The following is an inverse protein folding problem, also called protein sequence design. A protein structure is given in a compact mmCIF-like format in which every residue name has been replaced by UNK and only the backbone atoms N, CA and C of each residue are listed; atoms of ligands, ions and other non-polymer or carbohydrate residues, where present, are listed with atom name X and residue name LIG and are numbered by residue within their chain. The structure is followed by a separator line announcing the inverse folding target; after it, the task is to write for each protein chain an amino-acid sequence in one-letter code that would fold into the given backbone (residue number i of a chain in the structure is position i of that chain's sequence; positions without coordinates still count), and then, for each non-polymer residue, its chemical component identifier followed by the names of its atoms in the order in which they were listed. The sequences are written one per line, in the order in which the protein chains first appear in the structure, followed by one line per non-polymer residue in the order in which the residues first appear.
data_IF_546149320016
#
_entry.id   IF_546149320016
#
_cell.length_a   1.000
_cell.length_b   1.000
_cell.length_c   1.000
_cell.angle_alpha   90.00
_cell.angle_beta   90.00
_cell.angle_gamma   90.00
#
_symmetry.space_group_name_H-M   'P 1'
#
loop_
_entity.id
_entity.type
_entity.pdbx_description
1 polymer ?
#
# COMPACT_ATOMS: atom_id res chain seq x y z
N UNK A 1 -7.13 -12.82 -48.90
CA UNK A 1 -7.14 -11.20 -47.63
C UNK A 1 -7.39 -11.73 -46.75
N UNK A 2 -6.49 -12.04 -45.68
CA UNK A 2 -6.71 -12.51 -44.31
C UNK A 2 -5.91 -11.61 -43.22
N UNK A 3 -6.75 -10.53 -42.33
CA UNK A 3 -6.09 -10.87 -40.81
C UNK A 3 -7.02 -10.05 -40.06
N UNK A 4 -8.00 -11.00 -39.43
CA UNK A 4 -8.43 -10.57 -38.32
C UNK A 4 -7.83 -11.39 -36.73
N UNK A 5 -6.63 -11.08 -36.40
CA UNK A 5 -5.93 -11.86 -35.28
C UNK A 5 -5.81 -10.59 -34.36
N UNK A 6 -5.64 -9.48 -34.62
CA UNK A 6 -4.64 -8.48 -34.11
C UNK A 6 -5.33 -7.37 -33.11
N UNK A 7 -6.37 -7.81 -33.30
CA UNK A 7 -7.95 -7.03 -32.20
C UNK A 7 -8.38 -7.60 -31.49
N UNK A 8 -8.41 -9.27 -31.29
CA UNK A 8 -8.96 -9.55 -30.07
C UNK A 8 -7.64 -9.45 -28.88
N UNK A 9 -6.49 -9.69 -29.36
CA UNK A 9 -5.33 -9.10 -28.46
C UNK A 9 -5.39 -8.45 -27.72
N UNK A 10 -5.74 -7.22 -28.05
CA UNK A 10 -5.83 -5.51 -27.28
C UNK A 10 -7.50 -5.65 -26.41
N UNK A 11 -8.39 -6.03 -27.29
CA UNK A 11 -9.15 -5.99 -25.90
C UNK A 11 -9.23 -7.26 -24.70
N UNK A 12 -8.52 -7.75 -25.00
CA UNK A 12 -8.64 -8.50 -23.43
C UNK A 12 -7.33 -8.11 -22.39
N UNK A 13 -6.53 -7.04 -21.99
CA UNK A 13 -5.65 -6.23 -21.59
C UNK A 13 -7.06 -5.25 -20.72
N UNK A 14 -7.66 -4.58 -20.91
CA UNK A 14 -8.90 -4.22 -20.51
C UNK A 14 -9.81 -4.39 -19.66
N UNK A 15 -9.98 -5.76 -19.50
CA UNK A 15 -11.41 -6.42 -18.44
C UNK A 15 -10.75 -7.43 -17.83
N UNK A 16 -9.13 -7.47 -17.66
CA UNK A 16 -8.58 -7.94 -16.39
C UNK A 16 -7.92 -7.09 -15.47
N UNK A 17 -8.60 -5.97 -14.47
CA UNK A 17 -8.72 -5.67 -13.51
C UNK A 17 -8.02 -7.01 -12.54
N UNK A 18 -7.26 -7.09 -11.14
CA UNK A 18 -6.84 -8.21 -10.84
C UNK A 18 -8.07 -8.71 -9.72
N UNK A 19 -9.02 -9.23 -9.94
CA UNK A 19 -10.23 -9.80 -9.44
C UNK A 19 -9.13 -11.41 -8.63
N UNK A 20 -7.85 -10.80 -8.46
CA UNK A 20 -6.74 -11.73 -7.67
C UNK A 20 -7.74 -11.33 -6.40
N UNK A 21 -7.93 -12.76 -5.49
CA UNK A 21 -8.07 -12.55 -4.12
C UNK A 21 -6.63 -12.06 -3.39
N UNK A 22 -7.17 -10.78 -2.81
CA UNK A 22 -5.56 -10.53 -2.24
C UNK A 22 -5.71 -11.45 -0.81
N UNK A 23 -4.08 -11.92 -0.65
CA UNK A 23 -4.15 -12.55 0.71
C UNK A 23 -4.14 -12.53 2.03
N UNK A 24 -5.47 -12.46 2.71
CA UNK A 24 -6.09 -12.02 3.73
C UNK A 24 -5.02 -11.83 4.84
N UNK A 25 -4.39 -12.72 5.06
CA UNK A 25 -2.46 -12.63 5.69
C UNK A 25 -2.02 -10.88 5.44
N UNK A 26 -1.82 -10.91 4.38
CA UNK A 26 -0.81 -9.23 3.92
C UNK A 26 -1.92 -8.45 4.33
N UNK A 27 -3.10 -8.30 4.19
CA UNK A 27 -4.55 -7.36 4.46
C UNK A 27 -4.12 -7.73 6.38
N UNK A 28 -4.32 -8.42 6.71
CA UNK A 28 -4.02 -8.38 8.49
C UNK A 28 -2.89 -7.71 9.20
N UNK A 29 -1.30 -7.42 8.38
CA UNK A 29 -0.46 -7.57 8.36
C UNK A 29 -0.26 -6.04 8.62
N UNK A 30 -0.61 -5.75 7.10
CA UNK A 30 -1.18 -4.27 6.77
C UNK A 30 -2.05 -3.56 7.64
N UNK A 31 -3.54 -3.87 8.16
CA UNK A 31 -4.11 -3.50 8.84
C UNK A 31 -3.41 -3.52 10.77
N UNK A 32 -2.50 -4.15 11.03
CA UNK A 32 -2.07 -4.62 12.11
C UNK A 32 -0.50 -3.18 12.07
N UNK A 33 -0.17 -3.11 11.30
CA UNK A 33 0.94 -1.85 10.78
C UNK A 33 0.32 -0.50 11.27
N UNK A 34 -0.61 -0.74 10.43
CA UNK A 34 -1.59 0.70 10.37
C UNK A 34 -2.32 1.09 11.67
N UNK A 35 -2.46 0.46 12.71
CA UNK A 35 -2.61 0.54 14.12
C UNK A 35 -1.41 0.75 14.59
N UNK A 36 -0.68 0.29 14.65
CA UNK A 36 0.79 0.89 15.13
C UNK A 36 1.02 1.84 15.08
N UNK A 37 1.33 2.13 13.69
CA UNK A 37 1.59 3.60 13.50
C UNK A 37 0.59 4.78 13.77
N UNK A 38 -0.64 4.55 13.19
CA UNK A 38 -1.95 5.34 14.46
C UNK A 38 -1.46 5.77 15.76
N UNK A 39 -1.77 4.60 16.72
CA UNK A 39 -1.50 4.83 17.94
C UNK A 39 -0.02 5.19 18.68
N UNK A 40 0.95 4.73 17.87
CA UNK A 40 2.15 5.46 18.24
C UNK A 40 2.17 6.94 17.64
N UNK A 41 1.78 7.54 16.77
CA UNK A 41 1.65 8.58 16.19
C UNK A 41 0.72 9.36 17.46
N UNK A 42 -0.44 9.00 18.14
CA UNK A 42 -1.35 9.45 19.34
C UNK A 42 -0.47 9.35 20.41
N UNK A 43 0.51 8.50 20.92
CA UNK A 43 1.35 8.48 21.77
C UNK A 43 2.59 9.59 21.95
N UNK A 44 2.71 9.55 21.08
CA UNK A 44 3.87 10.69 20.85
C UNK A 44 3.19 12.11 20.61
N UNK A 45 1.96 11.97 20.09
CA UNK A 45 1.52 13.22 20.72
C UNK A 45 0.73 13.74 21.92
N UNK A 46 0.50 12.84 22.61
CA UNK A 46 0.10 13.30 23.77
C UNK A 46 0.82 13.17 25.15
N UNK A 47 2.35 12.22 24.69
CA UNK A 47 3.43 12.94 25.59
C UNK A 47 4.51 14.25 24.97
N UNK A 48 4.04 14.48 23.93
CA UNK A 48 4.74 16.02 23.19
C UNK A 48 3.72 17.10 22.90
N UNK A 49 2.71 17.22 23.94
CA UNK A 49 1.78 18.54 23.30
C UNK A 49 2.13 19.93 23.23
N UNK A 50 3.79 19.97 23.02
CA UNK A 50 4.37 21.55 22.85
C UNK A 50 4.49 21.77 21.13
N UNK A 51 4.29 21.10 20.18
CA UNK A 51 4.30 20.94 18.75
C UNK A 51 2.80 20.71 18.50
N UNK A 52 1.68 20.95 19.22
CA UNK A 52 0.68 21.21 18.45
C UNK A 52 0.05 22.65 19.06
N UNK A 53 0.69 23.03 19.60
CA UNK A 53 0.50 24.82 20.09
C UNK A 53 0.23 25.52 18.37
N UNK A 54 1.28 24.57 17.68
CA UNK A 54 0.90 25.25 16.12
C UNK A 54 -0.14 24.48 15.68
N UNK A 55 -0.73 23.14 15.60
CA UNK A 55 -1.39 22.39 14.43
C UNK A 55 -3.06 22.59 15.30
N UNK A 56 -3.38 22.74 16.74
CA UNK A 56 -4.40 23.22 17.28
C UNK A 56 -5.45 21.59 17.27
N UNK A 57 -6.58 21.74 17.80
CA UNK A 57 -7.46 20.87 18.61
C UNK A 57 -7.76 20.04 17.90
N UNK A 58 -7.90 20.03 16.36
CA UNK A 58 -8.42 19.71 15.15
C UNK A 58 -7.41 18.16 14.75
N UNK A 59 -5.92 18.26 14.83
CA UNK A 59 -4.88 17.33 14.34
C UNK A 59 -5.19 16.00 15.99
N UNK A 60 -5.16 16.41 16.96
CA UNK A 60 -5.54 15.41 18.07
C UNK A 60 -6.90 14.91 17.51
N UNK A 61 -7.94 15.30 17.35
CA UNK A 61 -9.47 14.78 16.87
C UNK A 61 -9.05 14.19 15.77
N UNK A 62 -8.49 14.08 14.75
CA UNK A 62 -8.40 13.87 13.28
C UNK A 62 -7.44 12.46 13.76
N UNK A 63 -6.51 12.20 14.74
CA UNK A 63 -5.76 10.99 14.78
C UNK A 63 -6.41 10.26 15.49
N UNK A 64 -6.84 11.25 16.17
CA UNK A 64 -7.95 9.87 17.37
C UNK A 64 -9.10 9.02 16.08
N UNK A 65 -9.24 9.96 15.49
CA UNK A 65 -10.73 9.39 14.53
C UNK A 65 -9.75 8.72 13.15
N UNK A 66 -8.85 8.45 12.86
CA UNK A 66 -7.83 7.86 12.38
C UNK A 66 -7.47 6.43 13.08
N UNK A 67 -6.90 6.64 14.30
CA UNK A 67 -6.38 5.58 15.28
C UNK A 67 -7.95 4.83 15.69
N UNK A 68 -9.10 5.14 15.98
CA UNK A 68 -10.29 4.58 15.88
C UNK A 68 -10.81 3.60 14.60
N UNK A 69 -10.48 4.15 13.45
CA UNK A 69 -10.93 4.05 12.27
C UNK A 69 -9.74 2.50 11.97
N UNK A 70 -8.39 2.76 12.12
CA UNK A 70 -7.61 1.71 11.73
C UNK A 70 -7.70 0.32 12.91
N UNK A 71 -7.73 0.40 13.82
CA UNK A 71 -8.29 -0.18 14.87
C UNK A 71 -8.94 -1.33 14.68
N UNK A 72 -10.55 -0.69 14.22
CA UNK A 72 -11.78 -1.29 13.14
C UNK A 72 -11.31 -1.85 12.52
N UNK A 73 -10.50 -1.11 11.43
CA UNK A 73 -10.05 -2.10 10.49
C UNK A 73 -9.32 -3.41 11.07
N UNK A 74 -8.49 -3.38 11.64
CA UNK A 74 -7.78 -4.74 12.22
C UNK A 74 -8.77 -5.41 13.32
N UNK A 75 -9.33 -5.29 13.24
CA UNK A 75 -10.86 -6.35 14.39
C UNK A 75 -11.37 -6.76 13.46
N UNK A 76 -12.42 -5.62 12.27
CA UNK A 76 -13.15 -6.23 11.50
C UNK A 76 -12.43 -7.57 10.64
N UNK A 77 -10.80 -6.97 10.16
CA UNK A 77 -10.16 -8.17 9.04
C UNK A 77 -9.99 -9.43 9.82
N UNK A 78 -9.81 -9.41 11.18
CA UNK A 78 -9.85 -10.73 11.70
C UNK A 78 -11.04 -11.78 12.00
N UNK A 79 -11.81 -11.15 11.74
CA UNK A 79 -13.43 -11.77 11.66
C UNK A 79 -13.98 -12.28 10.27
N UNK A 80 -12.75 -11.87 8.95
CA UNK A 80 -12.81 -12.18 7.91
C UNK A 80 -11.95 -13.29 7.64
N UNK A 81 -12.69 -14.12 6.56
CA UNK A 81 -11.49 -15.41 5.80
C UNK A 81 -11.67 -14.57 4.32
N UNK A 82 -12.28 -13.38 3.92
CA UNK A 82 -11.91 -13.24 2.39
C UNK A 82 -12.07 -11.63 2.53
N UNK A 83 -11.32 -10.85 1.67
CA UNK A 83 -11.40 -9.48 1.47
C UNK A 83 -11.32 -9.07 -0.22
N UNK A 84 -12.49 -8.78 -0.69
CA UNK A 84 -13.05 -8.65 -1.67
C UNK A 84 -11.82 -7.24 -2.91
N UNK A 85 -11.61 -7.02 -4.02
CA UNK A 85 -10.80 -6.44 -4.47
C UNK A 85 -11.02 -4.84 -3.83
N UNK A 86 -12.37 -4.31 -4.21
CA UNK A 86 -13.23 -2.71 -4.11
C UNK A 86 -12.98 -2.59 -2.31
N UNK A 87 -12.87 -3.55 -1.60
CA UNK A 87 -12.68 -3.20 -0.14
C UNK A 87 -11.11 -2.77 -0.16
N UNK A 88 -10.64 -3.25 -0.75
CA UNK A 88 -8.82 -3.32 -0.57
C UNK A 88 -8.72 -1.93 -1.23
N UNK A 89 -8.92 -1.08 -2.43
CA UNK A 89 -8.76 -0.33 -3.03
C UNK A 89 -9.83 0.87 -2.15
N UNK A 90 -10.90 0.39 -1.31
CA UNK A 90 -11.67 1.62 -0.56
C UNK A 90 -10.74 2.06 0.74
N UNK A 91 -10.08 0.89 1.29
CA UNK A 91 -9.21 0.61 2.24
C UNK A 91 -7.72 1.65 1.76
N UNK A 92 -7.03 1.23 0.69
CA UNK A 92 -5.93 2.26 -0.02
C UNK A 92 -6.28 3.47 -0.10
N UNK A 93 -7.39 4.00 -1.01
CA UNK A 93 -7.80 5.45 -1.19
C UNK A 93 -7.72 6.02 0.58
N UNK A 94 -8.66 5.28 1.66
CA UNK A 94 -8.53 6.02 3.05
C UNK A 94 -6.74 6.06 3.73
N UNK A 95 -5.88 5.27 2.88
CA UNK A 95 -4.52 4.80 3.29
C UNK A 95 -4.10 6.48 2.49
N UNK A 96 -4.67 7.09 1.80
CA UNK A 96 -3.96 8.17 1.07
C UNK A 96 -4.58 9.71 1.45
N UNK A 97 -6.27 9.09 1.36
CA UNK A 97 -6.99 10.11 1.86
C UNK A 97 -6.30 10.79 3.59
N UNK A 98 -6.58 10.21 4.57
CA UNK A 98 -6.19 10.21 5.84
C UNK A 98 -4.67 11.20 6.19
N UNK A 99 -3.62 10.81 5.66
CA UNK A 99 -2.62 11.57 5.18
C UNK A 99 -2.57 13.14 4.93
N UNK A 100 -3.07 12.94 3.55
CA UNK A 100 -3.34 14.39 3.14
C UNK A 100 -4.55 15.21 3.92
N UNK A 101 -5.28 14.79 4.55
CA UNK A 101 -6.20 15.80 5.57
C UNK A 101 -5.45 15.83 7.02
N UNK A 102 -4.77 14.60 7.42
CA UNK A 102 -4.10 15.47 8.91
C UNK A 102 -2.76 16.56 8.04
N UNK A 103 -1.85 16.14 7.28
CA UNK A 103 -1.03 16.92 6.74
C UNK A 103 -1.42 18.69 6.57
N UNK A 104 -2.71 18.51 5.98
CA UNK A 104 -3.24 19.47 5.09
C UNK A 104 -3.44 20.58 6.53
N UNK A 105 -4.33 19.79 7.96
CA UNK A 105 -3.91 20.69 8.92
C UNK A 105 -2.77 20.99 10.19
N UNK A 106 -1.85 20.09 9.63
CA UNK A 106 -0.95 19.95 10.44
C UNK A 106 0.69 20.31 9.90
N UNK A 107 0.52 21.96 9.14
CA UNK A 107 1.53 22.48 8.23
C UNK A 107 1.69 22.27 6.83
N UNK A 108 0.79 21.32 6.42
CA UNK A 108 0.33 21.00 4.97
C UNK A 108 1.91 20.46 4.84
N UNK A 109 2.72 20.78 3.75
CA UNK A 109 3.76 19.84 3.24
C UNK A 109 4.99 19.50 4.68
N UNK A 110 5.16 20.33 5.54
CA UNK A 110 5.62 20.38 6.52
C UNK A 110 5.31 19.53 7.60
N UNK A 111 4.63 18.81 7.45
CA UNK A 111 3.93 17.65 8.64
C UNK A 111 4.73 16.77 8.93
N UNK A 112 5.08 16.52 10.10
CA UNK A 112 5.75 15.20 10.22
C UNK A 112 5.07 14.03 9.72
N UNK A 113 3.79 14.17 9.72
CA UNK A 113 3.01 12.94 9.10
C UNK A 113 2.93 12.73 7.80
N UNK A 114 3.39 13.06 6.92
CA UNK A 114 4.08 12.78 5.85
C UNK A 114 4.57 11.48 5.35
N UNK A 115 5.22 10.79 6.87
CA UNK A 115 5.62 9.39 6.87
C UNK A 115 4.71 8.74 6.41
N UNK A 116 2.67 8.79 6.75
CA UNK A 116 2.09 7.83 6.28
C UNK A 116 1.93 7.78 4.40
N UNK A 117 2.53 8.49 4.01
CA UNK A 117 2.51 8.23 2.65
C UNK A 117 3.14 6.94 2.30
N UNK A 118 4.32 7.31 2.92
CA UNK A 118 4.97 6.02 2.97
C UNK A 118 4.56 4.46 3.12
N UNK A 119 3.63 4.66 4.23
CA UNK A 119 2.76 3.54 4.68
C UNK A 119 1.95 3.26 3.70
N UNK A 120 1.14 4.24 2.94
CA UNK A 120 0.29 3.96 1.66
C UNK A 120 1.27 3.59 1.04
N UNK A 121 2.33 3.67 0.16
CA UNK A 121 3.51 3.21 -0.67
C UNK A 121 3.29 1.68 -0.62
N UNK A 122 4.08 1.79 0.80
CA UNK A 122 4.18 0.06 1.26
C UNK A 122 2.54 -0.90 0.95
N UNK A 123 1.37 -0.20 1.26
CA UNK A 123 0.47 -0.78 1.36
C UNK A 123 0.20 -1.60 -0.17
N UNK A 124 0.34 -0.21 -1.03
CA UNK A 124 0.38 -0.18 -2.79
C UNK A 124 1.17 -1.67 -3.08
N UNK A 125 2.78 -1.30 -3.03
CA UNK A 125 3.65 -2.40 -3.43
C UNK A 125 2.95 -3.36 -3.06
N UNK A 126 2.71 -4.22 -1.92
CA UNK A 126 2.19 -5.63 -1.34
C UNK A 126 0.76 -5.98 -2.04
N UNK A 127 0.04 -4.79 -2.21
CA UNK A 127 -1.02 -5.49 -2.66
C UNK A 127 -1.03 -5.73 -3.69
N UNK A 128 -0.59 -4.90 -4.93
CA UNK A 128 -0.82 -4.99 -6.74
C UNK A 128 0.84 -4.51 -7.18
N UNK A 129 1.49 -4.22 -6.04
CA UNK A 129 3.45 -4.52 -7.04
C UNK A 129 4.13 -2.74 -7.16
N UNK A 130 4.98 -2.93 -8.25
CA UNK A 130 5.73 -1.61 -8.26
C UNK A 130 4.72 -0.39 -9.27
N UNK A 131 4.36 -0.99 -9.90
CA UNK A 131 3.59 -0.08 -10.66
C UNK A 131 2.56 1.22 -9.75
N UNK A 132 1.73 0.11 -8.63
CA UNK A 132 0.76 0.66 -7.98
C UNK A 132 1.51 1.81 -7.15
N UNK A 133 2.44 1.38 -6.37
CA UNK A 133 3.79 1.61 -5.56
C UNK A 133 4.13 2.74 -6.08
N UNK A 134 4.50 3.17 -7.07
CA UNK A 134 5.00 4.04 -7.81
C UNK A 134 3.87 5.08 -8.11
N UNK A 135 2.71 4.90 -8.68
CA UNK A 135 1.66 5.91 -8.73
C UNK A 135 1.01 6.69 -7.63
N UNK A 136 1.19 5.78 -6.21
CA UNK A 136 1.01 5.74 -4.66
C UNK A 136 1.59 6.76 -4.75
N UNK A 137 3.24 7.27 -4.88
CA UNK A 137 4.19 8.21 -4.86
C UNK A 137 4.04 9.55 -5.63
N UNK A 138 3.83 9.34 -6.53
CA UNK A 138 3.47 10.59 -7.55
C UNK A 138 2.12 10.98 -7.27
N UNK A 139 1.28 10.05 -6.55
CA UNK A 139 -0.08 11.02 -6.03
C UNK A 139 0.31 11.74 -4.46
N UNK A 140 0.84 10.83 -3.97
CA UNK A 140 1.20 11.74 -2.53
C UNK A 140 1.87 13.04 -2.69
N UNK A 141 2.93 12.87 -3.84
CA UNK A 141 3.86 13.85 -3.96
C UNK A 141 2.71 14.83 -4.80
N UNK A 142 2.36 14.74 -5.53
CA UNK A 142 0.95 15.45 -5.97
C UNK A 142 0.33 16.18 -4.98
N UNK A 143 -0.44 15.24 -3.68
CA UNK A 143 -0.82 16.22 -2.96
C UNK A 143 -0.03 17.07 -2.13
N UNK A 144 0.89 16.58 -1.67
CA UNK A 144 1.81 17.72 -0.67
C UNK A 144 2.71 19.09 -1.84
N UNK A 145 2.25 18.70 -3.34
CA UNK A 145 2.36 20.24 -3.83
C UNK A 145 1.33 20.91 -4.04
N UNK A 146 0.44 20.53 -4.01
CA UNK A 146 -1.30 20.91 -3.64
C UNK A 146 -1.34 21.87 -2.85
N UNK A 147 -1.16 21.03 -1.65
CA UNK A 147 -0.61 21.78 -0.11
C UNK A 147 0.09 22.63 -0.01
N UNK A 148 1.31 22.69 -0.81
CA UNK A 148 2.09 23.61 -0.90
C UNK A 148 1.99 24.80 -2.04
N UNK A 149 0.81 24.64 -2.68
CA UNK A 149 0.44 25.43 -3.83
C UNK A 149 -1.00 26.70 -3.21
N UNK A 150 -1.52 25.92 -1.86
CA UNK A 150 -2.70 26.04 -1.35
C UNK A 150 -1.95 27.19 0.11
N UNK A 151 -0.91 26.43 0.73
CA UNK A 151 -0.60 27.50 1.77
C UNK A 151 0.44 28.74 1.12
N UNK A 152 0.24 28.93 -0.49
CA UNK A 152 1.48 30.16 -1.01
C UNK A 152 0.47 31.00 -1.49
N UNK A 153 -0.47 30.65 -2.23
CA UNK A 153 -1.71 31.21 -2.87
C UNK A 153 -2.95 31.44 -2.76
N UNK A 154 -3.46 30.09 -1.59
CA UNK A 154 -5.08 30.27 -0.96
C UNK A 154 -5.13 30.87 0.16
N UNK A 155 -6.37 31.04 0.58
CA UNK A 155 -6.83 31.56 1.49
C UNK A 155 -6.44 30.27 2.91
N UNK A 156 -6.02 29.44 2.74
CA UNK A 156 -5.35 28.35 3.60
C UNK A 156 -4.28 28.94 4.29
N UNK A 157 -3.46 29.87 3.47
CA UNK A 157 -2.18 30.62 4.58
C UNK A 157 -2.70 31.06 5.59
N UNK A 158 -3.52 32.21 5.39
CA UNK A 158 -3.65 32.62 6.62
C UNK A 158 -4.52 31.99 7.95
N UNK A 159 -5.03 30.92 7.52
CA UNK A 159 -5.70 30.22 8.92
C UNK A 159 -4.51 29.05 9.46
N UNK A 160 -3.54 29.07 8.81
CA UNK A 160 -2.11 28.43 9.38
C UNK A 160 -0.94 28.72 9.34
N UNK A 161 -0.85 29.83 8.87
CA UNK A 161 0.05 30.52 9.52
C UNK A 161 1.85 29.83 9.45
N UNK A 162 1.61 28.74 8.26
CA UNK A 162 2.44 27.98 8.18
C UNK A 162 3.75 28.74 6.62
N UNK A 163 4.76 28.52 7.08
CA UNK A 163 5.92 28.75 5.91
C UNK A 163 6.39 27.91 5.12
N UNK A 164 6.41 28.69 3.84
CA UNK A 164 6.55 27.42 2.25
C UNK A 164 8.04 27.22 2.77
N UNK A 165 7.97 25.70 3.03
CA UNK A 165 9.91 25.76 2.71
C UNK A 165 9.98 24.74 1.66
N UNK A 166 10.57 25.35 0.86
CA UNK A 166 10.59 24.71 -0.82
C UNK A 166 11.74 23.50 -1.03
N UNK A 167 12.76 23.45 0.11
CA UNK A 167 13.47 22.82 0.49
C UNK A 167 13.25 21.30 0.73
N UNK A 168 12.67 21.70 2.32
CA UNK A 168 11.82 20.16 2.77
C UNK A 168 10.42 19.73 1.85
N UNK A 169 9.89 20.34 0.95
CA UNK A 169 9.42 19.52 0.25
C UNK A 169 9.91 18.79 -1.17
N UNK A 170 11.12 19.62 -0.92
CA UNK A 170 12.01 18.79 -2.49
C UNK A 170 12.30 17.58 -1.30
N UNK A 171 13.05 17.60 -0.51
CA UNK A 171 13.43 16.06 0.19
C UNK A 171 12.29 15.27 0.25
N UNK A 172 11.21 16.11 1.19
CA UNK A 172 10.14 14.66 1.23
C UNK A 172 9.31 14.18 -0.19
N UNK A 173 9.68 14.76 -1.56
CA UNK A 173 9.42 14.30 -2.43
C UNK A 173 10.04 12.95 -3.18
N UNK A 174 11.56 13.45 -2.96
CA UNK A 174 12.86 12.65 -3.36
C UNK A 174 12.49 11.53 -2.35
N UNK A 175 12.41 11.64 -1.00
CA UNK A 175 12.00 10.89 -0.40
C UNK A 175 10.58 9.52 -0.34
N UNK A 176 9.76 10.22 -0.78
CA UNK A 176 8.62 9.58 -1.64
C UNK A 176 9.08 8.44 -2.72
N UNK A 177 9.55 9.69 -3.66
CA UNK A 177 10.51 8.59 -5.09
C UNK A 177 11.35 7.36 -4.29
N UNK A 178 11.90 7.30 -3.33
CA UNK A 178 12.74 6.28 -3.61
C UNK A 178 12.20 5.92 -2.67
N UNK A 179 11.40 5.97 -1.53
CA UNK A 179 10.85 4.85 -1.14
C UNK A 179 9.77 3.71 -2.08
N UNK A 180 9.13 4.85 -2.64
CA UNK A 180 8.52 3.89 -3.71
C UNK A 180 8.71 2.65 -4.94
N UNK A 181 10.35 3.68 -5.27
CA UNK A 181 10.88 2.79 -5.75
C UNK A 181 11.18 1.06 -5.22
N UNK A 182 12.16 1.59 -4.08
CA UNK A 182 12.93 0.73 -3.56
C UNK A 182 11.52 -0.37 -2.46
N UNK A 183 10.71 0.05 -2.20
CA UNK A 183 9.65 -0.94 -1.55
C UNK A 183 8.83 -1.42 -2.60
N UNK A 184 8.24 -0.80 -3.97
CA UNK A 184 7.95 -1.51 -5.29
C UNK A 184 9.11 -2.75 -5.61
N UNK A 185 10.47 -2.19 -5.81
CA UNK A 185 10.70 -2.97 -6.42
C UNK A 185 11.15 -4.44 -5.41
N UNK A 186 11.58 -4.12 -4.30
CA UNK A 186 11.27 -5.44 -3.19
C UNK A 186 9.93 -6.14 -3.30
N UNK A 187 8.69 -5.33 -3.00
CA UNK A 187 7.88 -5.91 -3.41
C UNK A 187 7.35 -7.31 -4.73
N UNK A 188 8.17 -6.60 -6.13
CA UNK A 188 7.96 -7.45 -6.83
C UNK A 188 9.40 -8.27 -7.13
N UNK A 189 10.54 -8.35 -6.51
CA UNK A 189 11.07 -9.10 -5.93
C UNK A 189 10.74 -10.44 -5.37
N UNK A 190 10.22 -10.30 -4.42
CA UNK A 190 9.19 -10.81 -2.94
C UNK A 190 8.37 -12.08 -4.21
N UNK A 191 7.57 -11.29 -5.18
CA UNK A 191 6.50 -11.85 -5.75
C UNK A 191 7.59 -12.84 -6.62
N UNK A 192 8.38 -12.74 -7.32
CA UNK A 192 9.17 -13.52 -8.05
C UNK A 192 9.88 -14.80 -7.71
N UNK A 193 10.26 -14.56 -6.34
CA UNK A 193 10.79 -15.32 -5.07
C UNK A 193 9.55 -16.10 -5.21
N UNK A 194 8.57 -16.14 -4.88
CA UNK A 194 7.43 -16.81 -4.06
C UNK A 194 6.51 -18.08 -6.12
N UNK A 195 7.19 -17.28 -7.10
CA UNK A 195 6.44 -17.75 -8.32
C UNK A 195 6.93 -19.01 -8.07
N UNK A 196 8.98 -18.63 -8.25
CA UNK A 196 9.49 -19.53 -8.74
C UNK A 196 9.67 -21.02 -7.67
N UNK A 197 9.75 -20.40 -6.35
CA UNK A 197 9.06 -21.46 -5.26
C UNK A 197 8.29 -22.45 -5.80
N UNK A 198 7.24 -21.62 -5.72
CA UNK A 198 5.91 -22.91 -6.53
C UNK A 198 5.82 -23.49 -7.79
N UNK A 199 6.50 -22.95 -8.58
CA UNK A 199 7.10 -23.63 -9.75
C UNK A 199 7.71 -24.99 -9.32
N UNK A 200 9.40 -24.92 -8.54
CA UNK A 200 9.87 -25.90 -8.11
C UNK A 200 9.42 -26.57 -7.53
N UNK A 201 8.04 -26.51 -6.75
CA UNK A 201 7.18 -27.11 -5.31
C UNK A 201 6.21 -28.14 -6.66
N UNK A 202 6.09 -27.74 -7.76
CA UNK A 202 4.86 -28.02 -8.59
C UNK A 202 5.76 -29.29 -9.63
N UNK A 203 7.27 -29.19 -9.76
CA UNK A 203 7.81 -29.79 -10.64
C UNK A 203 8.65 -31.06 -9.62
N UNK A 204 8.81 -30.54 -8.25
CA UNK A 204 9.43 -31.71 -7.80
C UNK A 204 8.05 -32.83 -7.09
N UNK A 205 7.11 -32.43 -6.85
CA UNK A 205 5.58 -32.90 -6.81
C UNK A 205 5.36 -33.93 -7.94
N UNK A 206 5.64 -32.98 -9.57
CA UNK A 206 5.42 -34.39 -10.58
C UNK A 206 6.73 -35.35 -11.09
N UNK A 207 7.52 -34.93 -10.49
CA UNK A 207 8.89 -36.16 -10.49
C UNK A 207 8.86 -37.31 -9.37
N UNK A 208 7.90 -36.78 -8.28
CA UNK A 208 7.94 -37.78 -7.44
C UNK A 208 6.54 -38.74 -7.73
N UNK A 209 5.51 -38.07 -8.32
CA UNK A 209 4.46 -38.80 -8.89
C UNK A 209 5.18 -39.99 -9.60
N UNK A 210 5.97 -39.30 -10.85
CA UNK A 210 6.23 -40.03 -12.28
C UNK A 210 6.94 -41.44 -11.64
N UNK A 211 7.89 -41.37 -10.51
CA UNK A 211 8.60 -42.06 -10.33
C UNK A 211 8.02 -43.28 -9.11
N UNK A 212 7.33 -42.61 -8.57
CA UNK A 212 6.40 -43.68 -7.70
C UNK A 212 5.25 -44.95 -8.70
N UNK A 213 5.00 -43.97 -10.02
CA UNK A 213 4.29 -44.81 -11.24
C UNK A 213 5.13 -46.15 -11.99
N UNK A 214 6.46 -45.30 -11.50
CA UNK A 214 7.54 -46.58 -12.66
C UNK A 214 7.80 -47.79 -11.66
N UNK A 215 8.08 -47.47 -10.81
CA UNK A 215 8.34 -48.22 -9.33
C UNK A 215 6.49 -49.02 -8.96
N UNK A 216 5.71 -48.89 -8.85
CA UNK A 216 4.06 -49.46 -9.21
C UNK A 216 3.74 -50.56 -10.16
N UNK A 217 4.42 -50.03 -11.77
CA UNK A 217 4.75 -50.68 -12.45
C UNK A 217 5.69 -52.15 -12.22
N UNK A 218 6.66 -51.89 -12.34
CA UNK A 218 8.07 -52.59 -11.90
C UNK A 218 7.09 -53.47 -11.26
N UNK A 219 6.67 -53.32 -9.73
CA UNK A 219 6.27 -54.36 -8.98
C UNK A 219 5.16 -55.16 -9.40
N UNK A 220 4.31 -54.52 -10.54
CA UNK A 220 3.46 -54.94 -11.05
C UNK A 220 3.70 -56.50 -12.01
N UNK A 221 4.53 -55.96 -13.13
CA UNK A 221 5.26 -56.96 -13.87
C UNK A 221 5.65 -58.20 -13.93
N UNK A 222 6.45 -58.58 -12.53
CA UNK A 222 7.13 -59.90 -12.10
C UNK A 222 5.60 -60.58 -11.72
N UNK A 223 4.12 -60.46 -11.75
CA UNK A 223 2.90 -61.37 -11.14
C UNK A 223 2.35 -61.62 -12.28
N UNK A 224 2.63 -61.36 -13.70
CA UNK A 224 1.99 -61.78 -14.95
C UNK A 224 3.38 -62.44 -15.46
#
# INVERSE_FOLDING_TARGET
MAVPAVTRFLGRKLTLWPLRSVPIEDERILAAARAVLAISSLVALYFNPTELTRYGTLAYVLLVLYSVYSCGLSVLLRFRNEVSAQFSLGVHAADVVWPAVISLFTDGPNSPFFLYFIFALLAAAFRWGMREALLTAAMATGILMIEAIGLTYGPVASLIGAQFDANGLIMRAVYLAIFGFLIGYLAESEKQRRTEALNISRLSAMARVDAGLKGTLQAVLPEL
#
